data_IF_612786256802
#
_entry.id   IF_612786256802
#
_cell.length_a   1.000
_cell.length_b   1.000
_cell.length_c   1.000
_cell.angle_alpha   90.00
_cell.angle_beta   90.00
_cell.angle_gamma   90.00
#
_symmetry.space_group_name_H-M   'P 1'
#
loop_
_entity.id
_entity.type
_entity.pdbx_description
1 polymer ?
#
# COMPACT_ATOMS: atom_id res chain seq x y z
N UNK A 1 -21.99 -12.05 -1.59
CA UNK A 1 -20.56 -11.96 -0.41
C UNK A 1 -19.46 -12.94 -1.53
N UNK A 2 -18.84 -11.91 -1.70
CA UNK A 2 -17.41 -12.78 -1.96
C UNK A 2 -16.49 -11.49 -3.33
N UNK A 3 -16.27 -10.11 -2.74
CA UNK A 3 -15.46 -9.41 -2.95
C UNK A 3 -14.44 -9.00 -2.22
N UNK A 4 -14.32 -8.93 -0.47
CA UNK A 4 -13.65 -8.77 0.41
C UNK A 4 -12.45 -9.38 0.99
N UNK A 5 -12.48 -10.79 0.41
CA UNK A 5 -11.13 -11.70 0.70
C UNK A 5 -10.20 -11.46 -0.32
N UNK A 6 -10.37 -11.09 -1.67
CA UNK A 6 -9.59 -10.25 -2.60
C UNK A 6 -8.96 -9.00 -1.85
N UNK A 7 -9.49 -8.03 -2.00
CA UNK A 7 -9.30 -6.82 -1.01
C UNK A 7 -8.40 -6.73 0.00
N UNK A 8 -8.49 -7.57 0.65
CA UNK A 8 -7.72 -7.75 2.39
C UNK A 8 -6.47 -8.40 1.37
N UNK A 9 -6.46 -9.32 0.79
CA UNK A 9 -5.27 -10.19 0.41
C UNK A 9 -4.51 -8.98 -0.25
N UNK A 10 -4.91 -8.62 -1.13
CA UNK A 10 -4.18 -7.07 -1.69
C UNK A 10 -3.27 -6.15 -1.14
N UNK A 11 -4.32 -6.13 0.08
CA UNK A 11 -3.65 -5.14 1.33
C UNK A 11 -2.30 -5.51 1.77
N UNK A 12 -3.00 -6.61 2.20
CA UNK A 12 -1.47 -7.46 3.02
C UNK A 12 -0.27 -7.68 2.16
N UNK A 13 -0.60 -7.87 1.27
CA UNK A 13 0.34 -7.73 -0.29
C UNK A 13 1.05 -6.25 -0.66
N UNK A 14 0.42 -5.50 -0.34
CA UNK A 14 1.02 -3.92 -0.12
C UNK A 14 1.73 -4.14 0.60
N UNK A 15 1.43 -4.15 2.10
CA UNK A 15 2.25 -3.97 2.91
C UNK A 15 3.49 -5.28 3.11
N UNK A 16 3.34 -6.31 3.01
CA UNK A 16 4.10 -7.28 2.84
C UNK A 16 5.50 -6.59 1.78
N UNK A 17 4.92 -5.87 0.38
CA UNK A 17 5.93 -5.17 -0.15
C UNK A 17 6.72 -3.71 0.54
N UNK A 18 6.09 -3.13 1.44
CA UNK A 18 6.62 -1.99 2.25
C UNK A 18 7.63 -2.51 3.48
N UNK A 19 7.18 -3.69 4.22
CA UNK A 19 8.12 -4.17 4.88
C UNK A 19 9.02 -4.58 4.35
N UNK A 20 9.25 -4.97 3.09
CA UNK A 20 10.53 -6.08 2.47
C UNK A 20 11.20 -4.83 1.85
N UNK A 21 11.00 -3.47 2.01
CA UNK A 21 12.02 -2.23 1.96
C UNK A 21 12.89 -2.34 3.41
N UNK A 22 13.99 -1.85 2.93
CA UNK A 22 14.96 -1.59 4.11
C UNK A 22 14.24 -0.52 4.99
N UNK A 23 14.91 -0.12 6.17
CA UNK A 23 14.08 0.20 7.12
C UNK A 23 13.90 2.42 7.27
N UNK A 24 15.87 2.47 6.28
CA UNK A 24 15.88 3.78 5.84
C UNK A 24 14.86 3.94 4.74
N UNK A 25 14.14 3.12 3.89
CA UNK A 25 13.49 3.68 3.07
C UNK A 25 11.97 3.52 3.47
N UNK A 26 12.02 2.92 5.30
CA UNK A 26 10.16 3.16 5.53
C UNK A 26 9.96 4.84 6.12
N UNK A 27 10.65 5.48 5.43
CA UNK A 27 10.19 6.82 6.01
C UNK A 27 9.08 7.51 5.40
N UNK A 28 8.21 8.68 5.43
CA UNK A 28 7.47 9.11 5.04
C UNK A 28 7.92 9.61 3.64
N UNK A 29 9.04 10.13 3.51
CA UNK A 29 9.34 10.63 1.63
C UNK A 29 9.33 9.70 1.02
N UNK A 30 9.50 8.38 1.20
CA UNK A 30 9.98 7.30 0.41
C UNK A 30 8.73 6.58 0.28
N UNK A 31 7.80 6.75 1.16
CA UNK A 31 6.24 6.50 0.79
C UNK A 31 5.57 6.88 -0.31
N UNK A 32 5.84 8.10 -0.89
CA UNK A 32 5.19 8.40 -1.87
C UNK A 32 5.74 7.58 -3.46
N UNK A 33 7.49 7.27 -3.23
CA UNK A 33 8.01 6.37 -4.33
C UNK A 33 7.65 5.26 -4.13
N UNK A 34 7.01 4.60 -3.11
CA UNK A 34 6.32 3.44 -3.10
C UNK A 34 4.99 3.14 -3.31
N UNK A 35 3.92 4.18 -3.34
CA UNK A 35 3.03 4.56 -3.86
C UNK A 35 2.99 4.77 -5.53
N UNK A 36 3.82 5.22 -6.29
CA UNK A 36 3.74 5.43 -7.30
C UNK A 36 4.33 4.06 -8.22
N UNK A 37 5.37 3.22 -7.41
CA UNK A 37 5.38 2.14 -7.98
C UNK A 37 4.63 0.89 -7.87
N UNK A 38 3.89 1.10 -6.72
CA UNK A 38 2.56 0.25 -6.79
C UNK A 38 1.50 0.77 -8.07
N UNK A 39 1.11 2.09 -8.39
CA UNK A 39 0.49 2.38 -9.45
C UNK A 39 1.01 1.93 -10.52
N UNK A 40 2.08 2.00 -11.08
CA UNK A 40 3.15 1.61 -12.02
C UNK A 40 2.97 0.17 -12.68
N UNK A 41 3.17 -0.48 -11.28
CA UNK A 41 3.14 -1.93 -11.27
C UNK A 41 1.52 -2.64 -11.70
N UNK A 42 0.55 -1.73 -11.31
CA UNK A 42 -0.78 -2.53 -11.87
C UNK A 42 -1.54 -2.73 -10.15
N UNK A 43 -0.75 -2.70 -9.15
CA UNK A 43 -1.26 -2.72 -8.25
C UNK A 43 -1.92 -1.85 -7.24
N UNK A 44 -3.19 -1.71 -7.88
CA UNK A 44 -3.73 -0.34 -7.62
C UNK A 44 -4.94 -0.59 -6.57
N UNK A 45 -5.17 0.09 -5.31
CA UNK A 45 -5.94 -0.34 -4.39
C UNK A 45 -7.57 0.94 -4.72
N UNK A 46 -6.93 1.65 -6.11
CA UNK A 46 -8.44 2.15 -6.33
C UNK A 46 -7.92 2.69 -7.69
N UNK A 47 -9.58 3.00 -8.83
CA UNK A 47 -9.56 3.46 -9.70
C UNK A 47 -8.33 5.19 -9.97
N UNK A 48 -8.54 5.77 -8.61
CA UNK A 48 -7.92 6.80 -9.14
C UNK A 48 -6.31 6.74 -7.93
N UNK A 49 -5.73 7.57 -8.53
CA UNK A 49 -3.98 7.99 -8.35
C UNK A 49 -3.95 8.11 -6.78
N UNK A 50 -4.96 9.62 -6.67
CA UNK A 50 -5.52 9.78 -5.14
C UNK A 50 -6.01 8.76 -4.60
N UNK A 51 -6.86 8.42 -4.68
CA UNK A 51 -7.55 7.34 -3.56
C UNK A 51 -6.54 6.25 -3.41
N UNK A 52 -5.73 5.82 -4.44
CA UNK A 52 -5.12 4.79 -4.70
C UNK A 52 -4.33 5.21 -2.89
N UNK A 53 -3.36 6.21 -3.01
CA UNK A 53 -2.76 6.78 -2.13
C UNK A 53 -3.02 6.99 -0.66
N UNK A 54 -4.00 7.35 -0.69
CA UNK A 54 -5.13 7.22 1.02
C UNK A 54 -4.95 6.09 1.34
N UNK A 55 -5.49 5.08 0.39
CA UNK A 55 -5.52 3.43 0.94
C UNK A 55 -4.04 3.06 1.64
N UNK A 56 -3.47 3.15 0.27
CA UNK A 56 -2.14 2.69 1.04
C UNK A 56 -1.45 3.24 2.19
N UNK A 57 -1.50 4.63 2.67
CA UNK A 57 -0.86 4.90 3.49
C UNK A 57 -2.15 4.42 4.77
N UNK A 58 -3.27 4.54 4.78
CA UNK A 58 -3.92 4.06 5.65
C UNK A 58 -3.36 2.29 5.93
N UNK A 59 -3.28 1.30 5.06
CA UNK A 59 -2.76 0.43 4.86
C UNK A 59 -1.48 0.10 5.88
N UNK A 60 -0.50 1.12 5.28
CA UNK A 60 0.69 1.49 6.48
C UNK A 60 0.85 1.79 7.72
N UNK A 61 -0.68 2.94 8.20
CA UNK A 61 -0.81 3.43 9.38
C UNK A 61 -1.32 2.40 9.84
N UNK A 62 -2.11 1.27 9.96
CA UNK A 62 -2.88 0.25 10.44
C UNK A 62 -2.15 -0.51 10.53
N UNK A 63 -1.03 -1.26 10.10
CA UNK A 63 -0.18 -1.95 10.60
C UNK A 63 1.02 -1.72 11.69
N UNK A 64 1.44 -0.38 12.00
CA UNK A 64 2.54 0.19 12.63
C UNK A 64 1.77 0.68 13.75
N UNK A 65 0.55 1.08 14.08
CA UNK A 65 -0.10 1.53 15.00
C UNK A 65 -0.80 -0.03 15.92
N UNK A 66 -0.79 -1.07 15.08
CA UNK A 66 -0.58 -2.74 16.18
C UNK A 66 1.00 -3.01 16.72
#
# INVERSE_FOLDING_TARGET
MSNKMSADRLRDQVYGQWISRAEDRRKQSDTESFVDELWNSGMKLASSQAVHYQHVMNVIRSKISD
#
